data_IF_048189708232
#
_entry.id   IF_048189708232
#
_cell.length_a   1.000
_cell.length_b   1.000
_cell.length_c   1.000
_cell.angle_alpha   90.00
_cell.angle_beta   90.00
_cell.angle_gamma   90.00
#
_symmetry.space_group_name_H-M   'P 1'
#
loop_
_entity.id
_entity.type
_entity.pdbx_description
1 polymer ?
#
# COMPACT_ATOMS: atom_id res chain seq x y z
N UNK A 1 -5.23 -33.60 -10.91
CA UNK A 1 -4.94 -31.97 -10.84
C UNK A 1 -4.17 -31.78 -9.72
N UNK A 2 -3.00 -31.37 -9.67
CA UNK A 2 -1.97 -31.18 -8.73
C UNK A 2 -2.58 -29.17 -8.72
N UNK A 3 -3.31 -29.22 -7.46
CA UNK A 3 -3.21 -27.98 -6.76
C UNK A 3 -2.02 -27.07 -6.86
N UNK A 4 -1.73 -26.10 -7.67
CA UNK A 4 -0.56 -25.79 -7.44
C UNK A 4 -0.93 -24.67 -6.64
N UNK A 5 -0.18 -24.02 -5.38
CA UNK A 5 -0.07 -23.67 -4.05
C UNK A 5 0.45 -22.22 -4.76
N UNK A 6 -0.70 -21.35 -3.81
CA UNK A 6 -0.23 -19.94 -4.09
C UNK A 6 1.19 -19.83 -3.41
N UNK A 7 1.66 -18.90 -4.81
CA UNK A 7 3.29 -17.91 -3.98
C UNK A 7 3.65 -18.36 -2.87
N UNK A 8 5.19 -18.36 -3.16
CA UNK A 8 6.21 -18.87 -2.41
C UNK A 8 6.55 -18.18 -1.09
N UNK A 9 6.10 -18.65 0.12
CA UNK A 9 5.99 -18.15 1.57
C UNK A 9 7.97 -18.40 1.65
N UNK A 10 8.61 -17.21 2.12
CA UNK A 10 10.26 -17.30 2.34
C UNK A 10 10.04 -18.17 3.38
N UNK A 11 11.17 -19.09 2.77
CA UNK A 11 11.51 -20.27 3.76
C UNK A 11 13.17 -20.05 4.30
N UNK A 12 12.48 -19.87 5.86
CA UNK A 12 14.44 -19.56 6.49
C UNK A 12 14.66 -21.13 7.12
N UNK A 13 15.56 -21.85 6.00
CA UNK A 13 16.47 -23.01 6.72
C UNK A 13 17.11 -23.03 7.64
N UNK A 14 16.98 -23.89 8.31
CA UNK A 14 17.12 -23.95 9.72
C UNK A 14 17.99 -25.42 10.05
N UNK A 15 19.25 -25.28 9.72
CA UNK A 15 20.25 -26.48 9.88
C UNK A 15 20.32 -27.32 10.79
N UNK A 16 20.44 -26.83 11.98
CA UNK A 16 20.41 -27.04 13.33
C UNK A 16 19.41 -26.59 14.18
N UNK A 17 18.71 -27.11 15.61
CA UNK A 17 18.28 -26.51 16.28
C UNK A 17 19.01 -25.37 17.30
N UNK A 18 20.08 -25.59 17.51
CA UNK A 18 20.99 -24.92 18.00
C UNK A 18 21.29 -23.65 17.23
N UNK A 19 21.09 -23.25 16.12
CA UNK A 19 21.27 -22.49 15.29
C UNK A 19 20.09 -21.65 15.00
N UNK A 20 18.42 -21.86 15.77
CA UNK A 20 17.39 -21.42 15.26
C UNK A 20 17.21 -19.69 16.14
N UNK A 21 18.07 -19.88 17.03
CA UNK A 21 17.89 -18.41 17.28
C UNK A 21 19.00 -17.01 16.77
N UNK A 22 20.18 -17.87 16.45
CA UNK A 22 21.09 -17.35 15.54
C UNK A 22 20.67 -16.90 13.78
N UNK A 23 19.61 -17.96 13.56
CA UNK A 23 19.46 -17.61 12.36
C UNK A 23 17.87 -16.53 12.10
N UNK A 24 17.23 -16.79 13.15
CA UNK A 24 16.61 -15.58 13.15
C UNK A 24 16.88 -14.06 13.53
N UNK A 25 18.31 -14.03 14.33
CA UNK A 25 18.43 -12.72 14.45
C UNK A 25 19.17 -12.40 13.45
N UNK A 26 19.49 -13.06 12.01
CA UNK A 26 20.07 -13.00 11.03
C UNK A 26 19.29 -12.45 10.05
N UNK A 27 18.30 -12.93 9.56
CA UNK A 27 17.23 -12.90 8.79
C UNK A 27 16.69 -11.45 9.93
N UNK A 28 16.41 -11.14 10.93
CA UNK A 28 15.93 -9.72 11.82
C UNK A 28 16.98 -8.45 11.37
N UNK A 29 17.99 -8.62 11.24
CA UNK A 29 19.19 -7.87 10.85
C UNK A 29 19.21 -7.73 9.37
N UNK A 30 18.88 -8.46 8.31
CA UNK A 30 18.55 -8.64 6.90
C UNK A 30 17.65 -7.75 6.82
N UNK A 31 16.30 -7.89 7.62
CA UNK A 31 15.40 -6.99 7.32
C UNK A 31 15.35 -5.28 7.44
N UNK A 32 16.46 -5.21 9.17
CA UNK A 32 16.75 -4.13 9.36
C UNK A 32 17.62 -3.29 8.00
N UNK A 33 18.62 -4.01 6.71
CA UNK A 33 19.12 -3.52 5.69
C UNK A 33 18.11 -3.89 4.69
N UNK A 34 17.16 -3.78 4.43
CA UNK A 34 16.07 -3.86 3.08
C UNK A 34 15.96 -2.57 2.49
N UNK A 35 16.40 -2.06 1.21
CA UNK A 35 16.00 -0.96 0.79
C UNK A 35 14.78 -0.43 0.82
N UNK A 36 14.40 0.55 1.41
CA UNK A 36 12.83 0.86 2.03
C UNK A 36 12.34 0.68 0.61
N UNK A 37 11.65 -0.07 0.80
CA UNK A 37 10.59 -0.02 -0.48
C UNK A 37 9.56 0.74 -0.30
N UNK A 38 9.93 1.96 -1.01
CA UNK A 38 9.16 2.90 -2.22
C UNK A 38 8.91 2.42 -3.38
N UNK A 39 7.75 1.42 -2.77
CA UNK A 39 6.83 1.26 -4.14
C UNK A 39 5.93 2.44 -4.17
N UNK A 40 6.29 3.24 -5.95
CA UNK A 40 5.52 4.21 -6.26
C UNK A 40 4.01 4.40 -5.84
N UNK A 41 3.90 5.87 -5.47
CA UNK A 41 2.51 5.68 -4.85
C UNK A 41 1.56 5.37 -5.54
N UNK A 42 1.70 5.41 -7.42
CA UNK A 42 0.37 5.00 -7.39
C UNK A 42 0.40 3.35 -7.97
N UNK A 43 1.87 2.26 -7.90
CA UNK A 43 1.19 1.48 -7.85
C UNK A 43 0.48 0.70 -6.34
N UNK A 44 0.84 1.89 -4.89
CA UNK A 44 -0.24 1.77 -3.67
C UNK A 44 -1.79 2.39 -4.01
N UNK A 45 -2.42 3.63 -4.76
CA UNK A 45 -3.27 3.92 -4.89
C UNK A 45 -4.08 3.19 -5.62
N UNK A 46 -3.29 2.55 -6.94
CA UNK A 46 -4.04 1.62 -7.92
C UNK A 46 -4.57 0.32 -7.10
N UNK A 47 -3.93 -0.34 -6.32
CA UNK A 47 -4.09 -1.32 -5.28
C UNK A 47 -5.26 -1.19 -4.56
N UNK A 48 -5.39 0.66 -4.02
CA UNK A 48 -6.04 1.09 -2.63
C UNK A 48 -7.47 0.84 -3.64
N UNK A 49 -7.52 1.31 -4.65
CA UNK A 49 -8.63 1.36 -5.49
C UNK A 49 -9.42 0.45 -5.76
N UNK A 50 -8.53 -0.60 -5.98
CA UNK A 50 -8.90 -1.79 -6.71
C UNK A 50 -9.20 -2.79 -5.73
N UNK A 51 -9.29 -2.73 -4.12
CA UNK A 51 -9.22 -3.14 -2.90
C UNK A 51 -10.56 -2.60 -2.40
N UNK A 52 -10.86 -1.56 -3.05
CA UNK A 52 -12.48 -0.69 -2.83
C UNK A 52 -13.33 -1.41 -3.91
N UNK A 53 -13.06 -1.11 -4.91
CA UNK A 53 -13.54 -1.26 -6.31
C UNK A 53 -13.27 -2.60 -7.08
N UNK A 54 -13.13 -3.56 -6.44
CA UNK A 54 -12.46 -4.93 -7.71
C UNK A 54 -12.99 -5.37 -9.10
N UNK A 55 -14.02 -4.48 -9.61
CA UNK A 55 -14.57 -4.54 -10.75
C UNK A 55 -14.55 -2.99 -11.51
N UNK A 56 -14.06 -2.34 -10.83
CA UNK A 56 -13.30 -0.86 -11.73
C UNK A 56 -12.23 -1.40 -11.90
N UNK A 57 -12.01 -0.44 -13.64
CA UNK A 57 -10.66 -0.16 -13.98
C UNK A 57 -9.67 0.20 -13.33
N UNK A 58 -8.40 -0.27 -13.72
CA UNK A 58 -7.06 0.27 -13.02
C UNK A 58 -7.36 1.55 -13.15
N UNK A 59 -6.71 2.29 -11.83
CA UNK A 59 -6.41 3.73 -12.14
C UNK A 59 -5.79 3.94 -13.38
N UNK A 60 -6.22 5.14 -13.88
CA UNK A 60 -5.49 5.61 -15.06
C UNK A 60 -4.13 6.26 -15.00
N UNK A 61 -3.51 6.17 -15.85
CA UNK A 61 -2.01 7.18 -15.83
C UNK A 61 -1.80 8.13 -15.42
N UNK A 62 -3.04 8.92 -16.11
CA UNK A 62 -3.13 10.31 -15.74
C UNK A 62 -3.34 10.91 -14.46
N UNK A 63 -4.48 10.12 -13.74
CA UNK A 63 -4.76 10.04 -12.54
C UNK A 63 -3.70 10.15 -11.29
N UNK A 64 -2.78 8.72 -11.88
CA UNK A 64 -1.53 8.41 -11.14
C UNK A 64 -0.21 9.55 -10.79
N UNK A 65 -0.51 9.99 -12.01
CA UNK A 65 0.44 10.81 -12.23
C UNK A 65 0.14 12.64 -11.55
N UNK A 66 -0.61 13.09 -11.54
CA UNK A 66 -1.59 13.55 -10.38
C UNK A 66 -1.76 13.21 -9.28
N UNK A 67 -1.88 12.42 -8.82
CA UNK A 67 -1.85 11.47 -7.54
C UNK A 67 -0.54 12.16 -7.11
N UNK A 68 0.58 11.87 -7.73
CA UNK A 68 2.17 11.90 -7.57
C UNK A 68 2.26 13.19 -7.38
N UNK A 69 1.98 14.07 -8.19
CA UNK A 69 2.20 15.36 -8.34
C UNK A 69 1.82 16.26 -6.85
N UNK A 70 0.57 15.63 -6.38
CA UNK A 70 -0.02 16.30 -5.48
C UNK A 70 0.15 15.81 -3.90
N UNK A 71 1.06 14.42 -3.93
CA UNK A 71 0.75 13.81 -3.12
C UNK A 71 2.57 13.22 -2.82
N UNK A 72 3.51 13.28 -2.49
CA UNK A 72 4.82 12.90 -3.08
C UNK A 72 5.21 11.60 -2.74
N UNK A 73 4.38 11.33 -1.52
CA UNK A 73 3.75 10.24 -0.26
C UNK A 73 2.81 9.81 0.04
N UNK A 74 2.71 8.06 0.34
CA UNK A 74 1.53 7.65 0.76
C UNK A 74 1.14 8.14 2.53
N UNK A 75 2.42 8.59 3.06
CA UNK A 75 2.12 9.66 4.15
C UNK A 75 1.54 10.57 4.06
N UNK A 76 2.06 11.50 3.16
CA UNK A 76 1.08 12.71 2.50
C UNK A 76 -0.03 12.74 2.34
N UNK A 77 -0.44 11.82 1.53
CA UNK A 77 -2.01 11.56 1.15
C UNK A 77 -2.66 11.23 2.36
N UNK A 78 -2.07 10.21 3.51
CA UNK A 78 -3.14 9.89 3.97
C UNK A 78 -3.15 10.78 5.15
N UNK A 79 -2.89 11.59 5.54
CA UNK A 79 -2.47 12.94 6.30
C UNK A 79 -3.34 14.15 5.68
N UNK A 80 -2.92 14.60 4.54
CA UNK A 80 -3.87 15.16 3.70
C UNK A 80 -5.59 15.27 3.37
N UNK A 81 -5.72 13.79 3.03
CA UNK A 81 -6.63 13.33 3.37
C UNK A 81 -7.87 13.51 4.45
N UNK A 82 -7.37 14.00 5.62
CA UNK A 82 -7.85 13.66 7.26
C UNK A 82 -8.53 15.59 6.73
N UNK A 83 -7.90 16.33 6.28
CA UNK A 83 -7.99 17.72 6.11
C UNK A 83 -9.02 17.79 5.32
N UNK A 84 -9.78 19.06 5.25
CA UNK A 84 -10.80 19.34 4.30
C UNK A 84 -10.01 20.02 2.72
N UNK A 85 -9.12 20.47 2.47
CA UNK A 85 -7.88 21.11 1.96
C UNK A 85 -7.92 19.82 1.17
N UNK A 86 -6.91 19.09 1.53
CA UNK A 86 -6.19 17.72 0.67
C UNK A 86 -8.19 17.30 0.26
N UNK A 87 -9.11 16.74 0.65
CA UNK A 87 -10.17 16.01 0.20
C UNK A 87 -10.33 17.00 -1.01
N UNK A 88 -10.86 18.45 -0.92
CA UNK A 88 -11.06 19.21 -1.92
C UNK A 88 -9.92 19.15 -3.06
N UNK A 89 -8.90 18.98 -2.88
CA UNK A 89 -8.06 18.94 -3.92
C UNK A 89 -8.45 17.16 -4.56
N UNK A 90 -8.28 16.49 -3.75
CA UNK A 90 -8.63 14.91 -4.61
C UNK A 90 -9.70 15.00 -5.34
N UNK A 91 -10.91 15.67 -5.11
CA UNK A 91 -11.81 16.04 -5.70
C UNK A 91 -11.75 17.24 -7.21
N UNK A 92 -10.93 18.19 -6.70
CA UNK A 92 -11.10 18.74 -7.96
C UNK A 92 -10.13 18.72 -9.29
N UNK A 93 -8.86 17.60 -8.99
CA UNK A 93 -8.19 17.14 -10.08
C UNK A 93 -8.32 15.38 -9.91
N UNK A 94 -9.05 14.84 -9.42
CA UNK A 94 -9.41 13.72 -9.74
C UNK A 94 -10.69 13.41 -9.97
N UNK A 95 -11.36 13.88 -9.27
CA UNK A 95 -12.86 13.58 -9.90
C UNK A 95 -13.65 13.46 -8.36
N UNK A 96 -14.86 13.79 -7.97
CA UNK A 96 -15.75 13.50 -6.87
C UNK A 96 -15.47 11.55 -6.62
N UNK A 97 -15.80 11.09 -7.62
CA UNK A 97 -15.95 9.63 -7.38
C UNK A 97 -14.57 8.92 -6.50
N UNK A 98 -13.52 9.11 -7.36
CA UNK A 98 -12.15 8.79 -7.21
C UNK A 98 -11.76 9.61 -6.03
N UNK A 99 -12.08 10.45 -5.36
CA UNK A 99 -11.79 11.40 -4.04
C UNK A 99 -12.60 10.90 -3.30
N UNK A 100 -13.47 10.75 -3.51
CA UNK A 100 -14.38 9.81 -2.41
C UNK A 100 -14.09 8.57 -1.95
N UNK A 101 -13.41 7.34 -2.91
CA UNK A 101 -13.04 6.53 -2.99
C UNK A 101 -11.82 6.14 -1.90
N UNK A 102 -10.86 7.04 -2.49
CA UNK A 102 -9.37 7.40 -1.23
C UNK A 102 -9.90 7.64 -0.31
N UNK A 103 -10.52 8.49 0.27
CA UNK A 103 -11.22 9.73 1.36
C UNK A 103 -11.82 8.44 2.04
N UNK A 104 -12.51 7.49 1.56
CA UNK A 104 -13.40 6.59 2.82
C UNK A 104 -12.58 5.18 3.03
N UNK A 105 -11.52 4.99 2.31
CA UNK A 105 -10.48 3.94 2.56
C UNK A 105 -9.94 4.59 3.62
N UNK A 106 -9.25 5.72 3.79
CA UNK A 106 -8.41 5.97 4.83
C UNK A 106 -9.42 6.44 6.79
N UNK A 107 -11.17 6.72 5.49
CA UNK A 107 -11.50 7.09 7.41
C UNK A 107 -12.62 5.77 7.90
N UNK A 108 -12.39 4.78 7.27
CA UNK A 108 -13.40 3.41 7.57
C UNK A 108 -11.81 2.56 8.68
N UNK A 109 -10.79 2.74 8.72
CA UNK A 109 -9.62 2.19 9.36
C UNK A 109 -10.00 2.78 10.48
N UNK A 110 -10.93 3.49 11.44
CA UNK A 110 -11.19 4.11 12.50
C UNK A 110 -12.30 3.53 13.15
N UNK A 111 -13.04 2.78 12.57
CA UNK A 111 -14.33 2.45 13.31
C UNK A 111 -14.20 1.49 14.55
N UNK A 112 -13.35 1.45 15.07
CA UNK A 112 -12.74 0.68 16.76
C UNK A 112 -11.86 1.32 17.30
N UNK A 113 -12.38 1.39 18.55
CA UNK A 113 -12.13 1.87 19.58
C UNK A 113 -13.02 1.26 20.29
#
# INVERSE_FOLDING_TARGET
MVESLPDHLPTIPIPDSSCFVASIQGYIGSLANLPPFSRPLTDTVSLLHHMRAPFSPSLPEEDANVLSDLFPSLKSLSQDIRTRQGRFALDEYLGVQLGTDIAQFWTEDYVYE
#
